data_IF_832920402653
#
_entry.id   IF_832920402653
#
_cell.length_a   1.000
_cell.length_b   1.000
_cell.length_c   1.000
_cell.angle_alpha   90.00
_cell.angle_beta   90.00
_cell.angle_gamma   90.00
#
_symmetry.space_group_name_H-M   'P 1'
#
loop_
_entity.id
_entity.type
_entity.pdbx_description
1 polymer ?
#
# COMPACT_ATOMS: atom_id res chain seq x y z
N UNK A 1 39.40 -3.56 -32.47
CA UNK A 1 40.11 -3.83 -31.09
C UNK A 1 41.56 -2.95 -32.37
N UNK A 2 42.18 -1.80 -31.92
CA UNK A 2 43.48 -0.83 -32.47
C UNK A 2 44.37 -0.75 -31.27
N UNK A 3 45.28 -2.01 -30.85
CA UNK A 3 46.33 -1.66 -29.84
C UNK A 3 47.73 -2.23 -30.46
N UNK A 4 47.99 -1.58 -31.80
CA UNK A 4 48.97 -2.52 -32.59
C UNK A 4 50.19 -1.89 -32.24
N UNK A 5 50.16 -0.58 -31.47
CA UNK A 5 51.57 0.11 -30.94
C UNK A 5 51.27 0.43 -29.64
N UNK A 6 52.73 -0.05 -28.77
CA UNK A 6 53.64 0.25 -27.28
C UNK A 6 53.22 1.52 -26.92
N UNK A 7 52.71 2.90 -28.17
CA UNK A 7 52.58 4.21 -27.19
C UNK A 7 50.99 3.89 -27.03
N UNK A 8 49.96 3.47 -28.17
CA UNK A 8 48.71 3.45 -27.84
C UNK A 8 48.49 2.77 -26.56
N UNK A 9 49.32 2.07 -26.51
CA UNK A 9 49.14 0.64 -24.97
C UNK A 9 49.03 1.90 -23.88
N UNK A 10 50.32 2.90 -23.54
CA UNK A 10 50.32 3.86 -22.28
C UNK A 10 49.73 4.69 -22.07
N UNK A 11 48.83 4.97 -23.33
CA UNK A 11 47.88 5.99 -23.30
C UNK A 11 46.42 5.40 -23.52
N UNK A 12 46.21 4.03 -22.85
CA UNK A 12 44.88 3.01 -23.21
C UNK A 12 44.14 3.47 -21.55
N UNK A 13 42.84 3.86 -21.78
CA UNK A 13 41.82 3.57 -20.29
C UNK A 13 42.13 2.46 -19.71
N UNK A 14 41.79 2.12 -18.44
CA UNK A 14 41.87 1.27 -17.64
C UNK A 14 40.88 0.67 -17.64
N UNK A 15 40.87 -0.93 -16.74
CA UNK A 15 39.57 -1.56 -17.12
C UNK A 15 38.33 -0.69 -15.66
N UNK A 16 38.75 0.51 -15.35
CA UNK A 16 37.50 1.37 -13.88
C UNK A 16 36.88 1.53 -15.06
N UNK A 17 36.30 1.86 -16.47
CA UNK A 17 35.20 2.13 -17.06
C UNK A 17 34.49 1.13 -16.77
N UNK A 18 35.02 -0.11 -17.42
CA UNK A 18 34.09 -1.10 -17.30
C UNK A 18 33.06 -1.44 -16.22
N UNK A 19 33.87 -1.59 -14.95
CA UNK A 19 33.35 -1.72 -13.74
C UNK A 19 32.58 -0.66 -13.49
N UNK A 20 32.48 0.28 -13.70
CA UNK A 20 31.58 1.24 -13.63
C UNK A 20 30.38 1.16 -14.11
N UNK A 21 30.30 0.93 -15.30
CA UNK A 21 29.63 0.26 -16.69
C UNK A 21 29.06 -1.06 -16.03
N UNK A 22 29.71 -1.96 -15.43
CA UNK A 22 28.41 -3.07 -15.03
C UNK A 22 28.05 -2.65 -13.87
N UNK A 23 28.57 -1.96 -12.95
CA UNK A 23 27.60 -1.44 -11.84
C UNK A 23 26.28 -1.04 -12.05
N UNK A 24 25.62 -0.27 -13.03
CA UNK A 24 24.79 0.33 -13.83
C UNK A 24 23.86 -0.68 -14.51
N UNK A 25 24.57 -1.51 -15.31
CA UNK A 25 24.13 -3.01 -15.80
C UNK A 25 23.13 -3.70 -14.95
N UNK A 26 23.99 -4.08 -13.87
CA UNK A 26 23.45 -4.97 -13.01
C UNK A 26 22.41 -4.14 -11.97
N UNK A 27 21.76 -3.32 -11.98
CA UNK A 27 20.06 -1.98 -11.84
C UNK A 27 19.68 -2.13 -12.86
N UNK A 28 19.88 -2.15 -13.94
CA UNK A 28 19.19 -2.22 -15.11
C UNK A 28 19.11 -3.66 -15.77
N UNK A 29 19.34 -4.70 -15.30
CA UNK A 29 19.22 -5.96 -15.67
C UNK A 29 17.78 -6.52 -16.21
N UNK A 30 16.81 -5.73 -15.52
CA UNK A 30 14.84 -6.26 -15.52
C UNK A 30 14.75 -5.49 -16.55
N UNK A 31 15.16 -4.24 -17.04
CA UNK A 31 14.67 -3.41 -17.99
C UNK A 31 14.44 -3.78 -19.34
N UNK A 32 13.30 -3.23 -20.15
CA UNK A 32 13.01 -3.67 -21.24
C UNK A 32 14.18 -3.38 -22.39
N UNK A 33 14.10 -4.11 -23.58
CA UNK A 33 14.78 -3.28 -25.10
C UNK A 33 16.15 -2.40 -24.45
N UNK A 34 16.42 -1.64 -25.29
CA UNK A 34 17.79 -0.82 -25.20
C UNK A 34 18.00 -0.22 -23.91
N UNK A 35 17.21 0.39 -22.84
CA UNK A 35 17.79 0.67 -21.80
C UNK A 35 18.35 -0.56 -20.25
N UNK A 36 18.49 -1.94 -21.00
CA UNK A 36 19.11 -2.51 -20.41
C UNK A 36 20.69 -2.82 -21.03
N UNK A 37 20.64 -2.60 -21.82
CA UNK A 37 21.99 -2.90 -22.59
C UNK A 37 22.93 -1.38 -23.34
N UNK A 38 22.58 -0.54 -23.22
CA UNK A 38 22.88 1.17 -24.00
C UNK A 38 22.96 1.68 -22.79
N UNK A 39 24.24 2.09 -22.32
CA UNK A 39 25.06 2.55 -20.79
C UNK A 39 24.51 3.89 -20.73
N UNK A 40 24.65 4.66 -21.88
CA UNK A 40 23.75 6.20 -22.08
C UNK A 40 22.16 6.08 -21.97
N UNK A 41 21.05 5.25 -22.11
CA UNK A 41 19.63 5.05 -21.77
C UNK A 41 19.98 4.31 -20.42
N UNK A 42 20.26 3.32 -19.74
CA UNK A 42 20.70 2.93 -18.73
C UNK A 42 20.81 3.74 -17.90
N UNK A 43 21.52 4.83 -18.11
CA UNK A 43 22.00 5.58 -16.41
C UNK A 43 20.74 6.73 -16.44
N UNK A 44 20.38 7.28 -17.47
CA UNK A 44 19.36 7.82 -17.15
C UNK A 44 17.85 7.16 -16.86
N UNK A 45 17.77 5.93 -16.84
CA UNK A 45 16.61 5.10 -16.61
C UNK A 45 16.39 4.82 -14.73
N UNK A 46 18.22 4.25 -14.37
CA UNK A 46 18.32 4.00 -13.56
C UNK A 46 17.90 5.12 -12.30
N UNK A 47 18.66 6.47 -12.79
CA UNK A 47 18.63 7.88 -11.79
C UNK A 47 16.73 7.82 -12.09
N UNK A 48 16.32 7.93 -12.70
CA UNK A 48 14.30 7.94 -12.69
C UNK A 48 14.19 6.86 -11.49
N UNK A 49 14.38 5.75 -12.11
CA UNK A 49 13.50 4.33 -11.43
C UNK A 49 14.39 5.25 -9.59
N UNK A 50 15.29 5.02 -9.49
CA UNK A 50 15.85 5.15 -7.98
C UNK A 50 15.16 6.47 -7.13
N UNK A 51 15.08 7.37 -7.90
CA UNK A 51 14.17 8.13 -7.65
C UNK A 51 12.38 8.02 -7.01
N UNK A 52 11.89 7.26 -8.15
CA UNK A 52 10.51 6.98 -7.60
C UNK A 52 10.58 5.76 -6.93
N UNK A 53 11.80 4.75 -6.93
CA UNK A 53 11.79 3.78 -5.51
C UNK A 53 11.37 5.03 -4.32
N UNK A 54 12.40 6.35 -3.89
CA UNK A 54 12.46 6.97 -2.60
C UNK A 54 10.87 7.28 -2.56
N UNK A 55 10.60 7.96 -3.68
CA UNK A 55 9.42 8.49 -2.76
C UNK A 55 8.30 7.42 -3.08
N UNK A 56 8.67 6.15 -3.67
CA UNK A 56 7.37 5.34 -3.77
C UNK A 56 6.98 4.74 -1.98
N UNK A 57 8.32 4.73 -1.54
CA UNK A 57 8.35 4.40 -0.04
C UNK A 57 7.51 5.42 0.87
N UNK A 58 7.22 6.31 0.30
CA UNK A 58 6.26 7.20 1.40
C UNK A 58 4.78 6.99 1.09
N UNK A 59 4.54 6.80 -0.83
CA UNK A 59 3.57 6.47 -1.10
C UNK A 59 2.82 5.54 -0.70
N UNK A 60 3.63 4.32 -0.32
CA UNK A 60 3.35 2.84 -0.17
C UNK A 60 2.75 3.11 1.60
N UNK A 61 3.39 3.92 2.04
CA UNK A 61 2.49 3.93 3.49
C UNK A 61 0.70 4.75 3.53
N UNK A 62 0.87 5.38 2.60
CA UNK A 62 -0.73 6.31 2.31
C UNK A 62 -1.37 5.11 1.89
N UNK A 63 -0.73 4.43 0.34
CA UNK A 63 -1.81 3.83 -0.14
C UNK A 63 -2.46 2.68 0.59
N UNK A 64 -1.61 2.05 1.80
CA UNK A 64 -1.81 1.04 2.44
C UNK A 64 -2.81 1.41 3.69
N UNK A 65 -2.66 2.94 3.92
CA UNK A 65 -3.51 3.68 5.15
C UNK A 65 -4.89 3.87 3.95
N UNK A 66 -4.61 4.25 3.34
CA UNK A 66 -6.40 4.78 2.30
C UNK A 66 -6.60 3.32 2.08
N UNK A 67 -6.16 2.03 1.79
CA UNK A 67 -6.75 0.57 1.86
C UNK A 67 -7.46 -0.07 2.91
N UNK A 68 -6.63 -0.15 4.09
CA UNK A 68 -7.70 -0.40 5.18
C UNK A 68 -8.35 0.19 5.84
N UNK A 69 -8.81 1.92 5.53
CA UNK A 69 -9.75 2.46 5.64
C UNK A 69 -10.75 2.39 4.65
N UNK A 70 -10.69 1.87 3.66
CA UNK A 70 -11.69 1.38 2.71
C UNK A 70 -12.25 -0.13 2.96
N UNK A 71 -11.39 -1.19 3.72
CA UNK A 71 -11.84 -1.86 4.04
C UNK A 71 -12.69 -2.02 5.72
N UNK A 72 -12.21 -1.19 6.62
CA UNK A 72 -13.13 -0.93 7.68
C UNK A 72 -14.47 -0.56 7.32
N UNK A 73 -14.20 0.75 6.36
CA UNK A 73 -15.60 1.26 5.72
C UNK A 73 -16.30 0.36 5.50
N UNK A 74 -15.86 -0.49 4.23
CA UNK A 74 -16.67 -1.80 4.01
C UNK A 74 -17.31 -2.97 4.87
N UNK A 75 -16.25 -3.23 6.14
CA UNK A 75 -17.32 -3.93 7.05
C UNK A 75 -17.78 -3.04 7.92
N UNK A 76 -18.22 -1.77 8.17
CA UNK A 76 -18.63 -1.08 8.96
C UNK A 76 -20.29 -0.95 8.04
N UNK A 77 -20.01 -0.76 6.67
CA UNK A 77 -21.57 -1.03 5.80
C UNK A 77 -22.68 -2.06 5.98
N UNK A 78 -21.51 -3.23 6.16
CA UNK A 78 -22.42 -4.72 6.60
C UNK A 78 -22.80 -4.74 7.79
N UNK A 79 -22.64 -3.87 8.90
CA UNK A 79 -23.14 -3.24 10.19
C UNK A 79 -23.78 -2.04 10.54
N UNK A 80 -24.00 -2.12 9.41
CA UNK A 80 -25.15 -0.81 9.46
C UNK A 80 -24.51 0.52 10.17
N UNK A 81 -23.49 0.76 9.49
CA UNK A 81 -22.70 2.23 10.90
C UNK A 81 -21.52 2.52 9.81
N UNK A 82 -21.97 3.46 9.62
CA UNK A 82 -20.62 5.13 8.77
C UNK A 82 -19.23 4.56 9.67
N UNK A 83 -18.16 5.01 9.08
CA UNK A 83 -16.82 4.28 9.20
C UNK A 83 -17.04 5.94 10.24
N UNK A 84 -17.33 7.15 9.93
CA UNK A 84 -16.73 8.42 11.22
C UNK A 84 -17.64 7.81 12.39
N UNK A 85 -18.32 7.91 12.09
CA UNK A 85 -19.00 7.10 13.38
C UNK A 85 -18.81 6.13 14.41
N UNK A 86 -18.19 4.73 13.58
CA UNK A 86 -17.66 4.24 14.20
C UNK A 86 -16.09 4.26 14.99
N UNK A 87 -15.18 5.25 14.36
CA UNK A 87 -13.86 5.82 14.68
C UNK A 87 -14.18 7.10 15.56
N UNK A 88 -15.28 7.51 15.38
CA UNK A 88 -15.46 8.34 16.81
C UNK A 88 -15.92 7.34 17.90
N UNK A 89 -16.53 6.92 17.66
CA UNK A 89 -17.24 6.00 19.15
C UNK A 89 -16.63 4.98 19.79
N UNK A 90 -15.10 4.42 19.28
CA UNK A 90 -13.64 3.72 19.64
C UNK A 90 -13.27 4.92 20.15
N UNK A 91 -12.86 6.00 19.74
CA UNK A 91 -11.91 7.32 19.57
C UNK A 91 -12.79 7.77 21.43
N UNK A 92 -13.94 7.54 21.35
CA UNK A 92 -14.60 8.30 22.88
C UNK A 92 -14.71 7.14 24.04
N UNK A 93 -14.92 5.57 23.62
CA UNK A 93 -14.53 4.12 24.41
C UNK A 93 -13.18 4.31 24.78
N UNK A 94 -12.28 4.90 24.12
CA UNK A 94 -10.44 4.95 24.36
C UNK A 94 -10.09 3.33 24.29
N UNK A 95 -10.41 3.05 23.37
CA UNK A 95 -10.09 2.29 22.26
C UNK A 95 -9.16 2.48 21.57
N UNK A 96 -7.73 2.71 21.49
CA UNK A 96 -6.48 2.95 20.31
C UNK A 96 -6.56 1.23 19.61
N UNK A 97 -7.04 1.11 18.45
CA UNK A 97 -6.39 0.20 17.67
C UNK A 97 -6.33 1.04 16.62
N UNK A 98 -5.51 -0.13 15.66
CA UNK A 98 -4.74 1.05 14.31
C UNK A 98 -5.69 0.29 13.63
N UNK A 99 -5.70 1.17 12.36
CA UNK A 99 -6.08 0.32 11.17
C UNK A 99 -6.13 -0.72 10.29
N UNK A 100 -5.12 -0.89 10.83
CA UNK A 100 -4.33 -2.57 10.14
C UNK A 100 -4.88 -3.32 10.77
N UNK A 101 -5.16 -3.46 12.30
CA UNK A 101 -5.53 -4.55 13.19
C UNK A 101 -7.39 -4.37 12.77
N UNK A 102 -7.54 -2.95 12.52
CA UNK A 102 -9.27 -3.19 12.45
C UNK A 102 -9.49 -3.75 10.99
N UNK A 103 -8.77 -3.57 10.13
CA UNK A 103 -8.72 -3.84 8.38
C UNK A 103 -8.48 -5.72 8.74
N UNK A 104 -7.88 -6.31 9.47
CA UNK A 104 -7.33 -7.67 10.20
C UNK A 104 -8.41 -7.88 10.23
N UNK A 105 -8.99 -7.73 11.57
CA UNK A 105 -10.28 -8.35 11.99
C UNK A 105 -11.17 -8.13 10.78
N UNK A 106 -11.76 -7.35 10.52
CA UNK A 106 -12.91 -7.18 9.36
C UNK A 106 -12.88 -8.21 8.41
N UNK A 107 -11.26 -8.79 7.89
CA UNK A 107 -11.44 -10.14 7.02
C UNK A 107 -11.28 -11.19 7.70
N UNK A 108 -11.23 -11.39 9.10
CA UNK A 108 -10.66 -12.53 9.59
C UNK A 108 -11.33 -13.11 10.83
N UNK A 109 -11.79 -11.94 11.68
CA UNK A 109 -12.42 -12.24 12.72
C UNK A 109 -14.14 -11.91 12.48
N UNK A 110 -14.87 -12.04 12.15
CA UNK A 110 -16.39 -11.33 12.22
C UNK A 110 -17.07 -10.63 13.25
N UNK A 111 -17.11 -12.01 13.87
CA UNK A 111 -17.54 -11.83 15.45
C UNK A 111 -16.64 -10.58 16.29
N UNK A 112 -15.94 -10.73 16.89
CA UNK A 112 -15.11 -9.59 17.36
C UNK A 112 -15.40 -8.42 16.72
N UNK A 113 -15.08 -8.06 15.25
CA UNK A 113 -15.38 -7.14 14.81
C UNK A 113 -17.13 -6.56 14.73
N UNK A 114 -17.94 -7.68 14.64
CA UNK A 114 -18.89 -6.99 14.64
C UNK A 114 -19.65 -6.32 16.17
N UNK A 115 -18.79 -6.91 17.58
CA UNK A 115 -18.56 -7.03 18.96
C UNK A 115 -18.30 -5.27 18.93
N UNK A 116 -17.39 -5.13 18.36
CA UNK A 116 -16.45 -3.34 18.80
C UNK A 116 -17.48 -2.31 17.98
N UNK A 117 -18.28 -2.47 17.06
CA UNK A 117 -19.49 -2.17 16.05
C UNK A 117 -20.38 -1.81 16.99
N UNK A 118 -20.89 -2.68 17.76
CA UNK A 118 -21.91 -2.60 18.65
C UNK A 118 -21.33 -1.88 20.01
N UNK A 119 -20.19 -1.90 20.46
CA UNK A 119 -19.39 -1.37 21.74
C UNK A 119 -20.22 0.30 20.74
N UNK A 120 -19.73 0.79 19.56
CA UNK A 120 -19.26 1.74 18.74
C UNK A 120 -20.58 2.60 18.97
N UNK A 121 -21.41 1.73 18.28
CA UNK A 121 -22.94 1.94 18.10
C UNK A 121 -23.35 2.74 19.27
N UNK A 122 -23.25 1.75 20.57
CA UNK A 122 -24.07 2.21 21.98
C UNK A 122 -23.29 3.14 22.38
N UNK A 123 -22.15 3.75 22.22
CA UNK A 123 -21.41 5.34 22.50
C UNK A 123 -22.01 5.92 21.81
N UNK A 124 -22.83 6.10 20.65
CA UNK A 124 -23.04 7.23 19.65
C UNK A 124 -24.23 7.19 19.52
N UNK A 125 -25.26 6.32 20.60
CA UNK A 125 -26.55 6.81 20.89
C UNK A 125 -26.68 7.26 22.09
N UNK A 126 -25.65 7.07 23.53
CA UNK A 126 -25.51 7.52 24.54
C UNK A 126 -25.25 8.98 24.12
N UNK A 127 -24.49 9.50 23.46
CA UNK A 127 -23.93 10.79 22.83
C UNK A 127 -24.91 11.62 21.81
N UNK A 128 -26.22 10.79 21.62
CA UNK A 128 -26.82 11.23 20.77
C UNK A 128 -26.37 11.87 19.45
N UNK A 129 -25.55 11.55 18.86
CA UNK A 129 -25.18 11.93 17.63
C UNK A 129 -25.65 11.08 16.66
N UNK A 130 -27.20 11.27 16.52
CA UNK A 130 -28.35 10.10 15.65
C UNK A 130 -28.21 11.17 14.19
N UNK A 131 -27.06 10.90 12.77
CA UNK A 131 -27.16 11.11 12.26
C UNK A 131 -27.53 9.45 11.32
N UNK A 132 -28.61 9.13 11.48
CA UNK A 132 -29.06 7.92 10.64
C UNK A 132 -29.46 8.37 9.69
N UNK A 133 -28.58 8.06 8.57
CA UNK A 133 -29.02 7.47 7.42
C UNK A 133 -29.04 6.54 7.16
N UNK A 134 -30.56 5.35 7.59
CA UNK A 134 -30.64 4.19 7.95
C UNK A 134 -30.73 3.92 6.32
N UNK A 135 -30.39 4.74 4.98
CA UNK A 135 -31.12 3.84 3.45
C UNK A 135 -29.87 4.27 2.44
N UNK A 136 -28.82 3.88 2.77
CA UNK A 136 -27.92 4.30 1.61
C UNK A 136 -26.59 3.19 1.45
N UNK A 137 -27.21 1.97 1.58
CA UNK A 137 -25.71 0.51 1.12
C UNK A 137 -26.71 -0.20 0.19
N UNK A 138 -26.05 -0.52 -0.91
CA UNK A 138 -26.86 -1.87 -1.32
C UNK A 138 -26.29 -2.90 -1.39
N UNK A 139 -27.69 -3.86 -1.65
CA UNK A 139 -27.43 -5.29 -0.79
C UNK A 139 -26.73 -6.44 -1.00
N UNK A 140 -25.33 -5.97 -2.12
CA UNK A 140 -24.72 -7.26 -3.18
C UNK A 140 -22.90 -7.08 -2.53
N UNK A 141 -23.00 -6.88 -1.08
CA UNK A 141 -21.02 -6.82 -0.40
C UNK A 141 -21.53 -7.93 0.46
N UNK A 142 -20.76 -9.27 -0.20
CA UNK A 142 -20.61 -10.46 0.19
C UNK A 142 -19.45 -10.30 0.84
N UNK A 143 -18.86 -10.60 1.97
CA UNK A 143 -17.62 -10.89 3.25
C UNK A 143 -17.48 -12.77 3.12
N UNK A 144 -16.22 -12.96 2.44
CA UNK A 144 -16.01 -14.65 2.39
C UNK A 144 -16.53 -15.43 3.18
N UNK A 145 -17.31 -15.11 4.59
CA UNK A 145 -17.39 -15.54 6.00
C UNK A 145 -18.51 -14.84 6.41
N UNK A 146 -19.34 -14.47 5.64
CA UNK A 146 -20.38 -13.98 6.12
C UNK A 146 -22.13 -14.80 5.05
N UNK A 147 -21.29 -16.40 4.92
CA UNK A 147 -21.92 -17.12 4.42
C UNK A 147 -22.87 -18.30 5.96
N UNK A 148 -23.70 -18.00 5.98
CA UNK A 148 -24.97 -18.59 6.74
C UNK A 148 -24.94 -18.13 8.30
N UNK A 149 -26.14 -17.22 8.35
CA UNK A 149 -27.05 -17.91 9.45
C UNK A 149 -28.79 -17.21 9.11
N UNK A 150 -28.91 -18.37 8.24
CA UNK A 150 -30.26 -18.51 7.98
C UNK A 150 -31.15 -19.51 9.21
N UNK A 151 -31.27 -18.74 10.49
CA UNK A 151 -32.49 -19.51 11.06
C UNK A 151 -32.50 -18.22 12.90
#
# INVERSE_FOLDING_TARGET
>A
MVFTTVINFVRARGPDEIWRKRRIFKLAAHFIGRRRNCYSIAVRNVHRALVYATKGRKLKREDMANLWETRVRAGCEQHNISYESFREGLARCNILLNRRTLADLACWEPYSFKSLTDIAKRRTLDDGLAGINADKYLDRIITRGSLNTEK
#
